data_IF_241516772229
#
_entry.id   IF_241516772229
#
_cell.length_a   1.000
_cell.length_b   1.000
_cell.length_c   1.000
_cell.angle_alpha   90.00
_cell.angle_beta   90.00
_cell.angle_gamma   90.00
#
_symmetry.space_group_name_H-M   'P 1'
#
loop_
_entity.id
_entity.type
_entity.pdbx_description
1 polymer ?
#
# COMPACT_ATOMS: atom_id res chain seq x y z
N UNK A 1 28.93 -28.86 -65.27
CA UNK A 1 29.99 -28.97 -64.04
C UNK A 1 29.38 -28.86 -62.44
N UNK A 2 28.50 -29.87 -62.50
CA UNK A 2 27.69 -30.06 -60.68
C UNK A 2 28.14 -30.85 -59.70
N UNK A 3 28.26 -30.25 -58.67
CA UNK A 3 29.02 -30.27 -57.78
C UNK A 3 27.88 -30.10 -56.41
N UNK A 4 27.23 -31.20 -56.41
CA UNK A 4 26.19 -32.00 -55.24
C UNK A 4 27.07 -32.00 -53.96
N UNK A 5 26.78 -30.84 -52.97
CA UNK A 5 26.88 -31.75 -51.50
C UNK A 5 25.93 -32.52 -50.97
N UNK A 6 26.59 -33.59 -49.85
CA UNK A 6 25.86 -34.32 -49.23
C UNK A 6 25.70 -34.07 -47.94
N UNK A 7 24.14 -34.95 -47.97
CA UNK A 7 23.11 -34.26 -46.53
C UNK A 7 23.75 -34.97 -45.42
N UNK A 8 24.10 -34.49 -44.32
CA UNK A 8 23.79 -34.78 -42.73
C UNK A 8 23.52 -34.85 -42.62
N UNK A 9 22.68 -36.41 -42.29
CA UNK A 9 21.61 -36.73 -41.37
C UNK A 9 22.42 -36.96 -40.38
N UNK A 10 21.59 -35.92 -39.06
CA UNK A 10 21.66 -36.11 -37.72
C UNK A 10 20.29 -36.75 -36.94
N UNK A 11 20.64 -37.87 -36.72
CA UNK A 11 19.45 -39.08 -35.96
C UNK A 11 19.65 -38.47 -34.32
N UNK A 12 18.53 -37.69 -33.98
CA UNK A 12 18.35 -37.23 -32.87
C UNK A 12 17.26 -38.69 -32.00
N UNK A 13 17.56 -39.16 -31.36
CA UNK A 13 16.74 -40.37 -30.50
C UNK A 13 15.64 -39.56 -29.69
N UNK A 14 15.12 -40.11 -29.86
CA UNK A 14 13.47 -39.61 -29.46
C UNK A 14 13.54 -40.70 -28.22
N UNK A 15 13.88 -40.22 -27.03
CA UNK A 15 13.75 -41.05 -26.02
C UNK A 15 12.08 -40.70 -25.63
N UNK A 16 10.86 -41.92 -25.64
CA UNK A 16 9.68 -41.77 -25.10
C UNK A 16 10.23 -42.44 -23.59
N UNK A 17 9.56 -41.46 -22.52
CA UNK A 17 9.16 -41.81 -21.99
C UNK A 17 7.29 -41.26 -21.21
N UNK A 18 6.31 -42.11 -21.42
CA UNK A 18 5.00 -41.92 -20.78
C UNK A 18 4.89 -42.61 -19.89
N UNK A 19 3.42 -41.24 -19.45
CA UNK A 19 3.16 -40.93 -18.03
C UNK A 19 2.66 -42.07 -16.84
N UNK A 20 3.07 -41.57 -15.32
CA UNK A 20 2.85 -42.25 -14.28
C UNK A 20 1.55 -41.37 -13.63
N UNK A 21 0.34 -41.68 -13.83
CA UNK A 21 -0.80 -41.10 -13.12
C UNK A 21 -0.74 -41.55 -11.53
N UNK A 22 -0.53 -40.22 -10.37
CA UNK A 22 -1.18 -40.96 -9.37
C UNK A 22 -1.93 -40.02 -8.64
N UNK A 23 -3.28 -40.48 -8.68
CA UNK A 23 -4.23 -40.30 -7.35
C UNK A 23 -4.36 -38.97 -6.26
N UNK A 24 -4.77 -38.54 -6.53
CA UNK A 24 -5.45 -37.07 -5.60
C UNK A 24 -6.29 -38.39 -3.98
N UNK A 25 -5.65 -37.38 -2.89
CA UNK A 25 -6.44 -37.94 -2.04
C UNK A 25 -6.85 -36.54 -1.23
N UNK A 26 -8.02 -35.91 -1.20
CA UNK A 26 -8.60 -35.08 -0.70
C UNK A 26 -8.96 -35.67 1.21
N UNK A 27 -7.98 -35.09 1.73
CA UNK A 27 -8.96 -34.82 3.10
C UNK A 27 -9.51 -34.07 3.32
N UNK A 28 -10.82 -33.95 3.77
CA UNK A 28 -11.69 -33.02 4.35
C UNK A 28 -11.66 -32.82 6.10
N UNK A 29 -11.29 -31.91 5.93
CA UNK A 29 -11.12 -31.69 7.57
C UNK A 29 -12.84 -30.63 8.11
N UNK A 30 -13.52 -31.17 8.15
CA UNK A 30 -14.72 -31.06 8.89
C UNK A 30 -14.27 -30.18 10.11
N UNK A 31 -14.55 -29.05 10.46
CA UNK A 31 -14.46 -28.07 11.57
C UNK A 31 -15.78 -27.49 11.53
N UNK A 32 -17.17 -27.47 12.02
CA UNK A 32 -18.34 -27.20 12.88
C UNK A 32 -18.19 -26.70 13.64
N UNK A 33 -17.83 -25.77 13.98
CA UNK A 33 -17.87 -24.50 15.41
C UNK A 33 -19.11 -23.41 15.27
N UNK A 34 -20.45 -23.87 15.67
CA UNK A 34 -21.38 -23.03 16.00
C UNK A 34 -21.16 -22.49 17.30
N UNK A 35 -20.98 -21.52 17.44
CA UNK A 35 -21.03 -20.67 18.53
C UNK A 35 -22.01 -19.78 18.73
N UNK A 36 -23.54 -19.90 19.27
CA UNK A 36 -24.36 -18.77 19.80
C UNK A 36 -23.67 -18.32 20.73
N UNK A 37 -24.01 -16.36 20.39
CA UNK A 37 -23.17 -15.80 21.32
C UNK A 37 -23.86 -14.28 20.70
N UNK A 38 -24.41 -14.11 21.94
CA UNK A 38 -24.90 -12.33 22.00
C UNK A 38 -25.53 -11.38 21.09
N UNK A 39 -26.57 -10.75 21.93
CA UNK A 39 -26.08 -9.17 22.30
C UNK A 39 -26.61 -8.07 21.13
N UNK A 40 -27.94 -8.59 20.72
CA UNK A 40 -28.45 -6.85 20.34
C UNK A 40 -29.09 -6.15 21.29
N UNK A 41 -28.06 -5.06 20.69
CA UNK A 41 -28.52 -3.27 22.12
C UNK A 41 -29.47 -2.64 21.14
N UNK A 42 -30.28 -1.97 21.94
CA UNK A 42 -31.59 -1.18 21.22
C UNK A 42 -31.19 0.00 20.48
N UNK A 43 -31.73 -0.11 19.81
CA UNK A 43 -31.61 1.17 18.47
C UNK A 43 -31.98 2.92 20.05
N UNK A 44 -31.14 3.20 20.09
CA UNK A 44 -31.58 4.51 20.59
C UNK A 44 -31.67 6.08 19.36
N UNK A 45 -32.82 6.08 18.98
CA UNK A 45 -32.50 7.17 18.44
C UNK A 45 -32.56 8.59 19.15
N UNK A 46 -31.73 9.28 18.55
CA UNK A 46 -31.42 10.64 19.02
C UNK A 46 -31.89 11.91 18.06
N UNK A 47 -33.09 11.97 18.76
CA UNK A 47 -33.37 13.31 17.76
C UNK A 47 -32.50 14.38 17.96
N UNK A 48 -31.82 15.53 17.45
CA UNK A 48 -31.68 16.98 17.89
C UNK A 48 -31.56 17.60 16.37
N UNK A 49 -32.20 18.75 16.78
CA UNK A 49 -31.60 20.03 15.74
C UNK A 49 -30.46 20.76 16.52
N UNK A 50 -29.94 21.43 15.78
CA UNK A 50 -28.73 22.21 16.15
C UNK A 50 -27.84 22.54 14.94
N UNK A 51 -28.49 23.44 14.17
CA UNK A 51 -27.81 24.59 13.34
C UNK A 51 -27.18 25.84 14.10
N UNK A 52 -25.89 25.89 14.44
CA UNK A 52 -24.93 26.73 14.42
C UNK A 52 -23.77 26.84 13.92
N UNK A 53 -24.05 27.67 13.09
CA UNK A 53 -22.70 28.10 11.88
C UNK A 53 -21.79 28.85 12.81
N UNK A 54 -20.68 28.58 12.24
CA UNK A 54 -19.25 29.11 13.14
C UNK A 54 -19.09 30.06 11.93
N UNK A 55 -19.10 31.62 12.29
CA UNK A 55 -18.96 32.92 12.15
C UNK A 55 -17.26 33.01 11.74
N UNK A 56 -16.57 33.24 10.68
CA UNK A 56 -15.24 33.21 10.67
C UNK A 56 -15.04 34.22 11.54
N UNK A 57 -13.38 33.92 11.72
CA UNK A 57 -12.22 34.49 12.61
C UNK A 57 -11.14 34.52 12.11
N UNK A 58 -10.43 35.15 11.16
CA UNK A 58 -8.75 35.63 10.69
C UNK A 58 -8.76 35.92 11.94
N UNK A 59 -7.61 35.60 12.57
CA UNK A 59 -6.78 36.03 13.42
C UNK A 59 -5.63 35.50 12.80
N UNK A 60 -4.68 36.46 12.60
CA UNK A 60 -3.44 37.03 12.16
C UNK A 60 -1.99 36.69 13.25
N UNK A 61 -1.43 35.29 13.43
CA UNK A 61 -0.52 35.30 14.59
C UNK A 61 0.52 36.58 14.56
N UNK A 62 0.76 36.93 15.85
CA UNK A 62 1.58 37.50 16.40
C UNK A 62 2.79 37.38 15.94
N UNK A 63 3.50 38.03 15.41
CA UNK A 63 5.36 38.13 14.81
C UNK A 63 6.05 38.05 16.45
N UNK A 64 6.08 37.01 16.94
CA UNK A 64 7.19 36.80 17.71
C UNK A 64 8.50 37.02 17.84
N UNK A 65 9.28 38.44 18.01
CA UNK A 65 10.77 38.45 18.17
C UNK A 65 11.36 37.68 18.98
N UNK A 66 12.44 37.03 18.53
CA UNK A 66 13.02 36.48 19.73
C UNK A 66 13.70 37.43 20.74
N UNK A 67 13.23 37.50 21.77
CA UNK A 67 13.48 38.24 23.37
C UNK A 67 14.93 37.47 23.96
N UNK A 68 16.09 38.14 23.67
CA UNK A 68 17.56 38.10 24.48
C UNK A 68 17.38 37.35 26.01
N UNK A 69 17.04 36.25 26.40
CA UNK A 69 16.85 35.99 27.67
C UNK A 69 18.50 36.10 28.33
N UNK A 70 18.41 37.43 28.69
CA UNK A 70 19.54 37.29 29.71
C UNK A 70 18.77 37.06 31.09
N UNK A 71 19.53 35.95 31.25
CA UNK A 71 19.28 35.43 33.10
C UNK A 71 19.82 36.01 33.91
N UNK A 72 19.29 37.18 34.89
CA UNK A 72 20.12 37.94 35.41
C UNK A 72 19.15 37.20 37.05
N UNK A 73 20.45 36.80 37.91
CA UNK A 73 20.58 36.19 39.05
C UNK A 73 20.28 37.08 40.32
N UNK A 74 19.04 37.46 40.40
CA UNK A 74 18.50 38.31 41.38
C UNK A 74 18.23 37.35 42.71
N UNK A 75 19.22 37.21 43.50
CA UNK A 75 18.87 36.47 44.80
C UNK A 75 18.34 37.72 45.82
N UNK A 76 17.30 38.09 45.82
CA UNK A 76 16.31 38.63 47.35
C UNK A 76 15.29 38.38 47.43
N UNK A 77 15.34 37.61 48.14
CA UNK A 77 13.67 37.36 48.71
C UNK A 77 12.40 38.11 49.10
N UNK A 78 11.30 37.28 48.83
CA UNK A 78 10.09 37.84 48.92
C UNK A 78 9.20 38.09 48.03
N UNK A 79 9.28 37.65 46.62
CA UNK A 79 8.39 37.30 45.39
C UNK A 79 7.24 36.78 45.43
N UNK A 80 6.42 36.76 45.80
CA UNK A 80 5.10 36.55 46.28
C UNK A 80 5.14 34.40 45.93
N UNK A 81 5.46 33.51 46.43
CA UNK A 81 4.60 31.88 46.06
C UNK A 81 3.95 31.76 45.28
N UNK A 82 2.69 32.51 45.06
CA UNK A 82 1.94 32.40 44.42
C UNK A 82 2.33 32.81 43.00
N UNK A 83 2.97 34.07 42.88
CA UNK A 83 3.73 34.54 41.17
C UNK A 83 4.49 33.14 40.82
N UNK A 84 5.20 32.41 41.62
CA UNK A 84 6.14 31.16 41.12
C UNK A 84 5.25 29.92 40.51
N UNK A 85 4.25 29.83 41.39
CA UNK A 85 3.41 29.23 41.36
C UNK A 85 2.75 29.01 39.74
N UNK A 86 2.57 29.89 39.31
CA UNK A 86 1.24 30.97 37.82
C UNK A 86 2.22 30.58 37.20
N UNK A 87 3.99 30.93 37.13
CA UNK A 87 4.55 31.05 36.08
C UNK A 87 4.67 29.33 35.91
N UNK A 88 5.04 28.42 36.67
CA UNK A 88 4.88 26.80 36.68
C UNK A 88 4.12 26.41 35.62
N UNK A 89 2.95 26.66 35.97
CA UNK A 89 1.71 26.37 35.63
C UNK A 89 1.98 26.95 33.91
N UNK A 90 2.06 27.87 33.78
CA UNK A 90 1.91 28.29 32.21
C UNK A 90 3.37 27.40 31.73
N UNK A 91 3.75 27.62 31.87
CA UNK A 91 5.60 26.86 31.23
C UNK A 91 5.08 25.52 31.12
N UNK A 92 4.53 24.49 32.10
CA UNK A 92 3.82 23.37 32.33
C UNK A 92 2.60 23.01 30.89
N UNK A 93 1.81 23.95 31.00
CA UNK A 93 0.79 24.11 29.99
C UNK A 93 1.42 24.17 28.16
N UNK A 94 2.53 24.82 28.40
CA UNK A 94 2.81 25.45 27.24
C UNK A 94 3.65 24.32 26.50
N UNK A 95 4.47 23.54 27.29
CA UNK A 95 5.24 22.58 27.38
C UNK A 95 4.17 21.38 26.54
N UNK A 96 3.00 21.10 27.27
CA UNK A 96 2.41 19.94 26.72
C UNK A 96 1.50 20.35 25.35
N UNK A 97 1.15 21.23 25.52
CA UNK A 97 0.95 22.27 24.06
C UNK A 97 1.89 21.51 22.59
N UNK A 98 2.78 22.09 22.82
CA UNK A 98 3.88 21.97 22.08
C UNK A 98 4.62 20.26 22.06
N UNK A 99 4.20 19.28 22.95
CA UNK A 99 3.96 18.08 22.72
C UNK A 99 3.18 17.17 21.89
N UNK A 100 1.96 17.70 22.30
CA UNK A 100 0.75 17.36 21.60
C UNK A 100 0.65 17.97 20.17
N UNK A 101 1.04 18.95 19.56
CA UNK A 101 1.35 19.34 18.33
C UNK A 101 2.32 18.96 17.62
N UNK A 102 3.26 18.41 18.41
CA UNK A 102 4.72 17.56 17.52
C UNK A 102 3.61 16.04 17.21
N UNK A 103 2.97 15.37 18.15
CA UNK A 103 2.86 14.42 18.03
C UNK A 103 1.85 14.38 17.24
N UNK A 104 0.56 14.75 16.94
CA UNK A 104 -0.14 15.22 15.85
C UNK A 104 0.85 15.58 14.14
N UNK A 105 1.81 16.20 14.08
CA UNK A 105 2.53 16.00 12.83
C UNK A 105 2.94 14.74 12.92
N UNK A 106 3.69 14.23 13.46
CA UNK A 106 4.58 12.85 13.61
C UNK A 106 3.67 11.47 13.21
N UNK A 107 2.03 11.65 13.38
CA UNK A 107 1.27 10.87 13.18
C UNK A 107 0.96 10.57 11.86
N UNK A 108 0.29 12.34 11.28
CA UNK A 108 0.20 12.40 9.99
C UNK A 108 1.39 12.34 9.07
N UNK A 109 2.68 12.32 9.25
CA UNK A 109 3.95 12.25 8.55
C UNK A 109 4.08 10.42 8.28
N UNK A 110 3.66 10.07 9.64
CA UNK A 110 4.13 8.08 9.59
C UNK A 110 3.05 7.96 8.84
N UNK A 111 1.22 8.68 8.43
CA UNK A 111 0.24 8.44 7.81
C UNK A 111 0.82 8.11 5.82
N UNK A 112 1.47 9.16 5.87
CA UNK A 112 1.41 9.60 4.31
C UNK A 112 2.94 8.57 4.19
N UNK A 113 3.87 8.15 5.25
CA UNK A 113 4.81 7.39 4.52
C UNK A 113 4.22 5.89 4.50
N UNK A 114 3.37 5.44 5.63
CA UNK A 114 2.83 4.20 5.31
C UNK A 114 2.08 3.90 3.66
N UNK A 115 1.68 4.69 2.97
CA UNK A 115 0.40 4.93 1.67
C UNK A 115 1.81 5.05 0.37
N UNK A 116 2.87 5.53 0.98
CA UNK A 116 3.52 6.00 -0.36
C UNK A 116 4.61 4.65 -0.41
N UNK A 117 4.97 3.56 0.74
CA UNK A 117 5.96 2.58 0.82
C UNK A 117 5.70 1.58 -0.15
N UNK A 118 3.72 1.23 -0.06
CA UNK A 118 3.52 0.23 -1.07
C UNK A 118 3.39 0.84 -2.35
N UNK A 119 3.30 2.16 -3.13
CA UNK A 119 3.50 2.33 -4.32
C UNK A 119 4.63 2.52 -5.14
N UNK A 120 5.87 2.78 -4.22
CA UNK A 120 7.04 2.35 -4.76
C UNK A 120 7.75 1.44 -4.62
N UNK A 121 7.30 0.51 -3.78
CA UNK A 121 7.06 -1.01 -3.91
C UNK A 121 6.43 -1.79 -5.12
N UNK A 122 5.35 -1.54 -5.49
CA UNK A 122 4.90 -1.70 -6.97
C UNK A 122 5.38 -1.41 -7.95
N UNK A 123 5.79 0.17 -8.07
CA UNK A 123 6.50 0.62 -9.27
C UNK A 123 8.08 -0.34 -9.55
N UNK A 124 8.90 -0.48 -8.20
CA UNK A 124 10.32 -1.55 -8.39
C UNK A 124 9.20 -2.55 -9.00
N UNK A 125 8.84 -3.76 -8.30
CA UNK A 125 8.10 -4.76 -8.83
C UNK A 125 7.61 -4.67 -10.35
N UNK A 126 6.81 -3.69 -10.83
CA UNK A 126 6.54 -3.58 -12.33
C UNK A 126 7.89 -3.00 -13.11
N UNK A 127 8.28 -2.80 -12.74
CA UNK A 127 10.02 -2.55 -13.05
C UNK A 127 10.73 -4.52 -13.46
N UNK A 128 10.50 -4.71 -12.65
CA UNK A 128 11.34 -6.43 -12.47
C UNK A 128 10.59 -7.01 -13.58
N UNK A 129 9.47 -6.69 -13.23
CA UNK A 129 8.11 -7.76 -13.73
C UNK A 129 8.37 -7.45 -15.61
N UNK A 130 8.52 -6.32 -15.81
CA UNK A 130 8.48 -5.74 -17.22
C UNK A 130 9.84 -6.57 -17.83
N UNK A 131 10.71 -6.05 -17.08
CA UNK A 131 12.61 -6.38 -17.64
C UNK A 131 12.22 -8.12 -17.74
N UNK A 132 11.42 -9.16 -17.07
CA UNK A 132 11.80 -10.17 -16.71
C UNK A 132 10.37 -10.77 -18.08
N UNK A 133 9.67 -10.05 -18.34
CA UNK A 133 8.76 -10.33 -19.68
C UNK A 133 9.48 -10.01 -20.84
N UNK A 134 10.41 -8.86 -21.27
CA UNK A 134 11.22 -8.38 -22.32
C UNK A 134 12.28 -9.53 -22.24
N UNK A 135 12.68 -10.01 -20.97
CA UNK A 135 14.40 -10.93 -21.36
C UNK A 135 13.59 -12.47 -21.29
N UNK A 136 12.84 -12.33 -21.81
CA UNK A 136 11.59 -14.08 -22.17
C UNK A 136 11.94 -14.47 -23.35
N UNK A 137 13.08 -14.78 -23.49
CA UNK A 137 13.36 -15.59 -25.33
C UNK A 137 12.95 -17.34 -25.67
N UNK A 138 12.09 -17.76 -24.10
CA UNK A 138 11.49 -18.60 -24.75
C UNK A 138 10.88 -19.19 -25.83
N UNK A 139 10.83 -20.84 -26.18
CA UNK A 139 10.52 -20.69 -27.19
C UNK A 139 9.18 -20.49 -27.66
N UNK A 140 8.49 -20.13 -28.99
CA UNK A 140 7.28 -19.55 -29.34
C UNK A 140 5.97 -20.88 -28.91
N UNK A 141 5.68 -21.07 -27.58
CA UNK A 141 5.08 -21.09 -27.34
C UNK A 141 3.33 -20.22 -27.55
N UNK A 142 3.57 -19.11 -27.37
CA UNK A 142 3.07 -18.25 -27.63
C UNK A 142 2.47 -18.38 -29.28
N UNK A 143 1.24 -19.31 -29.60
CA UNK A 143 0.61 -19.26 -30.67
C UNK A 143 0.13 -17.98 -31.56
N UNK A 144 -0.52 -16.99 -30.31
CA UNK A 144 -0.68 -15.47 -30.71
C UNK A 144 0.25 -14.70 -30.61
N UNK A 145 0.37 -13.67 -31.10
CA UNK A 145 1.19 -12.58 -31.01
C UNK A 145 0.50 -11.63 -29.85
N UNK A 146 -1.55 -12.10 -29.78
CA UNK A 146 -1.93 -11.03 -28.94
C UNK A 146 -1.77 -11.13 -27.41
N UNK A 147 -1.25 -12.55 -26.75
CA UNK A 147 -0.92 -13.10 -25.70
C UNK A 147 0.27 -12.04 -25.58
N UNK A 148 1.51 -12.37 -26.17
CA UNK A 148 3.02 -11.68 -25.71
C UNK A 148 2.36 -9.76 -25.99
N UNK A 149 1.87 -9.59 -26.70
CA UNK A 149 1.20 -7.98 -26.16
C UNK A 149 0.69 -7.89 -25.04
N UNK A 150 0.02 -8.78 -24.70
CA UNK A 150 -0.51 -8.42 -23.48
C UNK A 150 -0.28 -8.57 -22.52
N UNK A 151 1.20 -9.76 -22.41
CA UNK A 151 2.27 -10.28 -20.87
C UNK A 151 3.00 -8.27 -21.03
N UNK A 152 3.32 -7.69 -21.50
CA UNK A 152 4.13 -6.63 -22.34
C UNK A 152 3.36 -5.88 -21.09
N UNK A 153 2.13 -5.61 -22.16
CA UNK A 153 0.77 -4.33 -21.55
C UNK A 153 0.44 -4.07 -20.05
N UNK A 154 0.48 -5.45 -19.38
CA UNK A 154 -0.02 -6.14 -18.45
C UNK A 154 1.32 -5.18 -16.85
N UNK A 155 2.41 -4.92 -17.23
CA UNK A 155 3.20 -4.62 -16.16
C UNK A 155 3.48 -2.89 -16.94
N UNK A 156 3.23 -2.54 -18.11
CA UNK A 156 3.34 -0.89 -18.10
C UNK A 156 1.90 -0.44 -17.65
N UNK A 157 0.94 -0.97 -17.92
CA UNK A 157 -0.13 -0.30 -17.10
C UNK A 157 0.04 0.10 -15.80
N UNK A 158 0.39 -1.26 -14.92
CA UNK A 158 0.60 -1.03 -13.76
C UNK A 158 1.73 0.16 -13.20
N UNK A 159 2.53 -0.09 -14.23
CA UNK A 159 3.73 1.17 -14.09
C UNK A 159 3.56 2.45 -14.18
N UNK A 160 2.47 3.10 -15.61
CA UNK A 160 1.69 3.99 -15.73
C UNK A 160 0.49 4.60 -14.43
N UNK A 161 0.12 3.74 -13.87
CA UNK A 161 -1.34 4.05 -13.27
C UNK A 161 -0.44 4.10 -11.56
N UNK A 162 1.07 3.34 -11.17
CA UNK A 162 1.96 3.75 -10.06
C UNK A 162 2.21 5.18 -10.39
N UNK A 163 2.54 5.13 -11.49
CA UNK A 163 3.85 6.28 -11.70
C UNK A 163 2.76 7.59 -11.53
N UNK A 164 1.70 7.59 -12.11
CA UNK A 164 0.32 8.84 -12.10
C UNK A 164 0.00 8.86 -10.52
N UNK A 165 -0.29 7.46 -9.87
CA UNK A 165 -0.46 7.70 -8.50
C UNK A 165 0.54 8.39 -7.60
N UNK A 166 1.92 8.46 -7.53
CA UNK A 166 2.83 9.03 -7.04
C UNK A 166 2.90 10.46 -7.32
N UNK A 167 2.49 10.74 -8.81
CA UNK A 167 2.82 12.55 -8.92
C UNK A 167 1.40 12.98 -8.58
N UNK A 168 0.72 12.30 -8.44
CA UNK A 168 -1.03 13.10 -7.81
C UNK A 168 -0.73 13.06 -6.34
N UNK A 169 -0.17 12.03 -5.87
CA UNK A 169 0.12 12.33 -4.48
C UNK A 169 0.51 13.50 -3.88
N UNK A 170 1.19 14.64 -5.03
CA UNK A 170 1.00 15.93 -4.87
C UNK A 170 0.05 16.97 -4.83
N UNK A 171 -1.46 16.63 -5.23
CA UNK A 171 -2.46 16.81 -4.95
C UNK A 171 -3.27 16.04 -4.00
N UNK A 172 -3.11 16.74 -2.53
CA UNK A 172 -4.03 15.95 -1.68
C UNK A 172 -5.77 15.40 -1.71
N UNK A 173 -6.32 16.77 -2.16
CA UNK A 173 -7.86 16.54 -2.41
C UNK A 173 -7.91 15.50 -3.50
N UNK A 174 -7.60 15.17 -4.32
CA UNK A 174 -8.07 14.32 -5.72
C UNK A 174 -7.79 13.05 -5.12
N UNK A 175 -6.52 12.96 -4.33
CA UNK A 175 -6.08 11.52 -3.63
C UNK A 175 -7.34 11.33 -2.30
N UNK A 176 -7.65 12.14 -2.11
CA UNK A 176 -8.49 11.70 -0.60
C UNK A 176 -10.06 11.41 -1.12
N UNK A 177 -10.15 11.64 -1.94
CA UNK A 177 -11.59 11.76 -2.48
C UNK A 177 -11.52 9.96 -3.29
N UNK A 178 -10.55 10.18 -4.49
CA UNK A 178 -10.46 9.13 -5.45
C UNK A 178 -9.69 8.02 -4.96
N UNK A 179 -9.21 7.75 -3.96
CA UNK A 179 -7.49 7.43 -3.56
C UNK A 179 -7.64 5.50 -3.15
N UNK A 180 -8.92 5.61 -2.32
CA UNK A 180 -9.47 4.36 -2.46
C UNK A 180 -9.84 3.18 -3.54
N UNK A 181 -10.70 3.75 -4.48
CA UNK A 181 -10.82 3.37 -5.85
C UNK A 181 -10.65 3.00 -6.26
N UNK A 182 -9.04 3.64 -6.69
CA UNK A 182 -8.09 3.41 -7.54
C UNK A 182 -7.18 2.49 -6.80
N UNK A 183 -6.95 2.18 -5.83
CA UNK A 183 -6.16 1.18 -5.24
C UNK A 183 -7.13 -0.44 -4.94
N UNK A 184 -8.60 -0.36 -4.76
CA UNK A 184 -8.69 -1.11 -5.36
C UNK A 184 -8.77 -1.78 -6.65
N UNK A 185 -9.08 -0.83 -7.80
CA UNK A 185 -8.34 -1.12 -9.26
C UNK A 185 -7.43 -1.84 -9.54
N UNK A 186 -6.39 -1.11 -8.60
CA UNK A 186 -4.78 -1.79 -9.00
C UNK A 186 -4.99 -3.03 -8.75
N UNK A 187 -5.77 -3.21 -7.27
CA UNK A 187 -5.15 -4.70 -6.64
C UNK A 187 -6.44 -5.33 -7.22
N UNK A 188 -7.15 -5.31 -8.08
CA UNK A 188 -7.90 -6.13 -8.88
C UNK A 188 -7.09 -6.46 -10.28
N UNK A 189 -6.61 -5.54 -11.06
CA UNK A 189 -5.79 -5.66 -11.81
C UNK A 189 -4.54 -6.55 -12.01
N UNK A 190 -3.76 -6.38 -10.65
CA UNK A 190 -2.85 -6.86 -10.39
C UNK A 190 -2.81 -8.14 -10.09
N UNK A 191 -4.12 -8.84 -9.14
CA UNK A 191 -4.41 -9.92 -8.75
C UNK A 191 -4.75 -10.91 -10.28
N UNK A 192 -5.73 -10.65 -11.22
CA UNK A 192 -5.97 -11.08 -12.41
C UNK A 192 -4.84 -11.14 -13.32
N UNK A 193 -4.11 -10.13 -13.34
CA UNK A 193 -2.63 -10.58 -14.54
C UNK A 193 -1.96 -11.37 -13.75
N UNK A 194 -1.65 -11.21 -12.15
CA UNK A 194 -0.69 -12.28 -11.90
C UNK A 194 -1.27 -13.80 -12.23
N UNK A 195 -2.41 -13.92 -12.04
CA UNK A 195 -3.38 -15.07 -12.28
C UNK A 195 -2.88 -16.00 -13.64
N UNK A 196 -3.43 -14.80 -14.39
CA UNK A 196 -2.68 -14.91 -16.01
C UNK A 196 -2.03 -15.09 -16.19
N UNK A 197 -0.30 -14.25 -15.55
CA UNK A 197 1.16 -14.81 -16.39
C UNK A 197 1.54 -16.07 -15.44
N UNK A 198 1.41 -16.48 -14.01
CA UNK A 198 1.28 -17.53 -13.89
C UNK A 198 0.74 -18.96 -14.11
N UNK A 199 -0.79 -18.82 -14.38
CA UNK A 199 -1.23 -19.62 -14.68
C UNK A 199 -1.41 -20.50 -16.26
N UNK A 200 -0.89 -19.34 -17.10
CA UNK A 200 -1.53 -19.53 -18.79
C UNK A 200 0.29 -19.13 -19.55
N UNK A 201 0.83 -19.02 -18.38
CA UNK A 201 2.42 -18.47 -19.23
C UNK A 201 2.77 -17.06 -19.18
N UNK A 202 3.77 -16.61 -19.10
CA UNK A 202 5.07 -16.85 -19.28
C UNK A 202 5.49 -17.82 -18.11
N UNK A 203 5.27 -17.61 -17.00
CA UNK A 203 6.21 -17.63 -15.54
C UNK A 203 5.22 -19.08 -14.44
N UNK A 204 5.24 -20.18 -15.65
CA UNK A 204 4.71 -21.04 -14.84
C UNK A 204 5.70 -21.96 -13.93
N UNK A 205 7.02 -21.80 -14.25
CA UNK A 205 7.89 -22.27 -13.50
C UNK A 205 8.52 -20.71 -12.84
N UNK A 206 8.30 -21.19 -11.27
CA UNK A 206 9.33 -20.41 -10.26
C UNK A 206 10.20 -19.55 -10.33
N UNK A 207 10.27 -18.46 -11.16
CA UNK A 207 11.48 -17.42 -10.96
C UNK A 207 11.27 -16.29 -10.65
N UNK A 208 12.33 -14.97 -11.54
CA UNK A 208 12.01 -13.55 -11.23
C UNK A 208 10.54 -13.31 -12.00
N UNK A 209 10.31 -13.56 -12.47
CA UNK A 209 9.04 -12.63 -13.14
C UNK A 209 7.75 -13.49 -11.98
N UNK A 210 7.79 -14.30 -11.71
CA UNK A 210 6.86 -15.08 -10.78
C UNK A 210 6.65 -14.20 -9.94
N UNK A 211 7.56 -14.03 -8.92
CA UNK A 211 7.86 -13.40 -7.50
C UNK A 211 7.40 -11.93 -7.98
N UNK A 212 8.09 -11.42 -9.02
CA UNK A 212 7.99 -9.67 -9.50
C UNK A 212 5.88 -9.67 -9.64
N UNK A 213 5.23 -10.58 -9.97
CA UNK A 213 4.12 -10.40 -10.53
C UNK A 213 3.06 -10.63 -8.98
N UNK A 214 3.68 -11.81 -8.22
CA UNK A 214 2.92 -11.75 -6.93
C UNK A 214 3.17 -10.63 -5.98
N UNK A 215 4.55 -10.32 -6.20
CA UNK A 215 5.33 -9.22 -5.24
C UNK A 215 4.23 -7.67 -5.69
N UNK A 216 3.70 -7.71 -6.79
CA UNK A 216 2.48 -6.30 -6.89
C UNK A 216 1.42 -6.38 -6.63
N UNK A 217 1.18 -7.42 -6.23
CA UNK A 217 -0.29 -7.60 -5.60
C UNK A 217 -0.24 -7.27 -4.24
N UNK A 218 0.93 -8.10 -3.68
CA UNK A 218 1.40 -7.73 -2.51
C UNK A 218 1.05 -6.49 -1.80
N UNK A 219 1.86 -5.68 -2.90
CA UNK A 219 2.41 -4.18 -2.30
C UNK A 219 0.62 -3.52 -2.57
N UNK A 220 -0.04 -3.91 -3.60
CA UNK A 220 -1.23 -3.71 -3.72
C UNK A 220 -2.18 -3.96 -2.43
N UNK A 221 -2.05 -4.98 -2.14
CA UNK A 221 -2.89 -5.25 -0.99
C UNK A 221 -1.95 -4.47 0.41
N UNK A 222 -1.01 -4.28 0.58
CA UNK A 222 -0.38 -3.66 1.40
C UNK A 222 -0.87 -2.09 1.28
N UNK A 223 -1.30 -1.93 0.05
CA UNK A 223 -1.73 -0.04 0.02
C UNK A 223 -3.13 0.17 0.31
N UNK A 224 -3.84 -1.08 -0.06
CA UNK A 224 -5.60 -0.93 0.33
C UNK A 224 -5.61 -1.00 2.11
N UNK A 225 -4.42 -1.02 2.74
CA UNK A 225 -4.89 -1.24 4.31
C UNK A 225 -5.55 -2.12 4.71
N UNK A 226 -5.00 -3.59 4.07
CA UNK A 226 -5.67 -4.55 4.64
C UNK A 226 -4.57 -4.95 6.10
N UNK A 227 -4.05 -4.14 7.08
CA UNK A 227 -3.39 -4.68 8.33
C UNK A 227 -4.91 -4.71 8.99
N UNK A 228 -4.92 -6.23 9.43
CA UNK A 228 -5.40 -7.08 10.10
C UNK A 228 -6.83 -6.39 11.09
N UNK A 229 -7.62 -7.19 10.35
CA UNK A 229 -9.33 -7.06 11.17
C UNK A 229 -8.73 -7.87 13.17
N UNK A 230 -7.75 -7.37 13.58
CA UNK A 230 -7.49 -7.57 14.92
C UNK A 230 -6.89 -6.61 16.00
N UNK A 231 -7.48 -4.96 15.41
CA UNK A 231 -7.57 -4.06 16.33
C UNK A 231 -9.46 -4.00 16.19
N UNK A 232 -10.06 -4.38 16.84
CA UNK A 232 -11.57 -4.39 17.37
C UNK A 232 -12.07 -2.63 17.62
N UNK A 233 -11.24 -1.72 17.35
CA UNK A 233 -11.69 -0.44 17.93
C UNK A 233 -10.87 0.43 16.66
N UNK A 234 -10.40 0.24 15.72
CA UNK A 234 -10.09 1.28 14.74
C UNK A 234 -10.49 0.79 13.16
N UNK A 235 -11.59 0.84 13.32
CA UNK A 235 -12.56 1.34 11.99
C UNK A 235 -12.80 2.32 12.07
N UNK A 236 -11.51 3.16 11.93
CA UNK A 236 -11.64 4.74 11.60
C UNK A 236 -12.44 4.69 10.28
N UNK A 237 -13.67 4.74 9.93
CA UNK A 237 -14.36 4.70 9.04
C UNK A 237 -13.80 6.62 8.73
N UNK A 238 -12.86 6.30 7.61
CA UNK A 238 -12.70 7.44 6.85
C UNK A 238 -13.66 7.82 5.85
N UNK A 239 -15.37 7.75 6.81
CA UNK A 239 -16.18 9.02 5.83
C UNK A 239 -15.22 9.94 5.64
#
# INVERSE_FOLDING_TARGET
>A
MTTSKPDEEQDIETGGEAPATAVKRRKKKKQSATSDGEGRPSAITMDEEGALTPTQGTTTPPKITPQDTRTITTNNSGLSIDQQTILTMMTQISTQYKNMEKDRIVREENGINQMRLPLVGMMVSSMVLLLAVLSWKGLPMWKSAVWRSYAIAYPCVTLVISLMGVLKMCNKEFYLSNGKFIHVLLFLWNFVGACLLTFLNPFTQTGNGYFAAWGTVIFAAGALGIRGIGCNNCVTIVT
#
